data_IF_247000689553
#
_entry.id   IF_247000689553
#
_cell.length_a   1.000
_cell.length_b   1.000
_cell.length_c   1.000
_cell.angle_alpha   90.00
_cell.angle_beta   90.00
_cell.angle_gamma   90.00
#
_symmetry.space_group_name_H-M   'P 1'
#
loop_
_entity.id
_entity.type
_entity.pdbx_description
1 polymer ?
#
# COMPACT_ATOMS: atom_id res chain seq x y z
N UNK A 1 18.68 -49.50 20.00
CA UNK A 1 18.26 -48.09 19.44
C UNK A 1 19.24 -47.12 19.56
N UNK A 2 20.21 -46.37 19.09
CA UNK A 2 21.05 -45.78 19.73
C UNK A 2 20.79 -44.10 19.38
N UNK A 3 21.62 -43.55 20.54
CA UNK A 3 20.97 -42.08 20.77
C UNK A 3 22.25 -41.09 20.04
N UNK A 4 22.02 -40.74 18.97
CA UNK A 4 22.80 -40.05 18.28
C UNK A 4 22.98 -38.36 19.13
N UNK A 5 23.84 -37.58 19.79
CA UNK A 5 24.14 -36.83 20.24
C UNK A 5 24.97 -36.12 19.52
N UNK A 6 24.24 -34.83 18.84
CA UNK A 6 24.71 -33.62 17.43
C UNK A 6 25.62 -33.16 18.64
N UNK A 7 26.68 -32.64 18.52
CA UNK A 7 28.05 -31.62 18.31
C UNK A 7 27.40 -30.32 18.48
N UNK A 8 27.88 -29.41 18.77
CA UNK A 8 27.66 -27.50 18.93
C UNK A 8 28.85 -27.19 18.19
N UNK A 9 28.04 -26.39 17.08
CA UNK A 9 29.02 -24.85 16.15
C UNK A 9 29.28 -23.87 16.62
N UNK A 10 30.06 -23.89 17.02
CA UNK A 10 30.76 -22.58 17.82
C UNK A 10 30.63 -21.13 16.71
N UNK A 11 29.93 -20.25 17.03
CA UNK A 11 29.19 -19.26 16.24
C UNK A 11 31.04 -18.03 16.66
N UNK A 12 31.83 -17.75 15.60
CA UNK A 12 32.80 -16.78 16.70
C UNK A 12 32.47 -15.34 16.26
N UNK A 13 31.99 -14.97 16.74
CA UNK A 13 31.78 -13.43 16.99
C UNK A 13 32.89 -12.35 16.69
N UNK A 14 32.83 -11.72 15.77
CA UNK A 14 33.42 -10.86 15.17
C UNK A 14 33.03 -9.26 15.39
N UNK A 15 33.36 -8.93 16.99
CA UNK A 15 32.90 -7.48 17.52
C UNK A 15 33.76 -6.33 16.32
N UNK A 16 32.95 -5.80 15.45
CA UNK A 16 33.45 -5.24 14.78
C UNK A 16 32.64 -3.51 15.78
N UNK A 17 33.85 -2.86 16.67
CA UNK A 17 33.55 -1.78 17.46
C UNK A 17 32.98 -0.54 16.59
N UNK A 18 31.89 0.25 16.48
CA UNK A 18 32.06 1.11 15.74
C UNK A 18 31.65 1.97 16.98
N UNK A 19 33.15 2.76 17.20
CA UNK A 19 33.15 3.85 18.28
C UNK A 19 31.74 5.26 17.91
N UNK A 20 30.41 5.21 18.52
CA UNK A 20 29.92 6.42 18.54
C UNK A 20 30.71 7.46 19.61
N UNK A 21 31.36 8.37 18.73
CA UNK A 21 31.42 9.62 20.06
C UNK A 21 29.72 10.07 20.30
N UNK A 22 29.83 10.29 21.72
CA UNK A 22 28.67 10.65 22.21
C UNK A 22 29.38 12.58 22.37
N UNK A 23 28.58 13.16 21.97
CA UNK A 23 28.62 14.80 21.82
C UNK A 23 27.27 14.48 23.10
N UNK A 24 28.67 15.10 24.54
CA UNK A 24 27.60 15.50 25.52
C UNK A 24 27.56 17.29 25.81
N UNK A 25 26.14 17.98 25.91
CA UNK A 25 26.48 19.10 25.58
C UNK A 25 25.51 19.36 27.09
N UNK A 26 26.46 20.00 27.69
CA UNK A 26 26.25 20.22 29.23
C UNK A 26 24.72 21.26 29.21
N UNK A 27 24.00 21.74 30.06
CA UNK A 27 22.76 21.42 30.79
C UNK A 27 23.67 23.47 31.42
N UNK A 28 23.29 24.05 30.33
CA UNK A 28 23.46 25.81 31.10
C UNK A 28 23.63 26.54 30.38
N UNK A 29 22.32 27.79 30.97
CA UNK A 29 22.37 29.13 30.55
C UNK A 29 22.98 29.62 29.46
N UNK A 30 22.36 29.76 28.20
CA UNK A 30 22.64 31.26 27.19
C UNK A 30 21.52 32.07 27.31
N UNK A 31 21.82 33.33 27.53
CA UNK A 31 21.14 34.74 27.58
C UNK A 31 21.08 34.59 25.61
N UNK A 32 19.90 35.70 25.27
CA UNK A 32 19.45 35.75 23.88
C UNK A 32 21.04 36.26 23.20
N UNK A 33 21.43 35.54 22.31
CA UNK A 33 22.36 35.79 21.66
C UNK A 33 21.82 36.17 19.89
N UNK A 34 21.43 37.56 19.22
CA UNK A 34 21.14 37.43 17.98
C UNK A 34 21.70 36.65 17.14
N UNK A 35 20.49 35.94 16.44
CA UNK A 35 20.96 35.19 15.68
C UNK A 35 20.62 36.20 14.12
N UNK A 36 22.42 35.57 13.60
CA UNK A 36 22.99 36.77 12.44
C UNK A 36 21.70 36.21 11.58
N UNK A 37 21.39 37.48 10.53
CA UNK A 37 20.08 36.80 9.76
C UNK A 37 20.87 36.55 8.53
N UNK A 38 20.32 35.19 8.29
CA UNK A 38 20.72 34.37 7.21
C UNK A 38 20.44 35.37 6.35
N UNK A 39 21.24 35.54 4.97
CA UNK A 39 21.39 36.04 3.53
C UNK A 39 21.06 35.42 2.77
N UNK A 40 19.36 34.95 2.16
CA UNK A 40 19.69 34.04 1.51
C UNK A 40 19.59 35.02 0.03
N UNK A 41 21.35 34.36 0.29
CA UNK A 41 21.74 34.83 -1.71
C UNK A 41 21.17 34.19 -2.49
N UNK A 42 20.17 34.85 -3.47
CA UNK A 42 19.58 34.29 -4.62
C UNK A 42 20.14 33.52 -5.08
N UNK A 43 20.08 32.02 -4.97
CA UNK A 43 20.58 31.53 -5.72
C UNK A 43 19.81 31.66 -7.22
N UNK A 44 20.13 31.86 -8.14
CA UNK A 44 20.32 32.24 -9.50
C UNK A 44 18.72 31.36 -10.19
N UNK A 45 17.88 32.02 -10.61
CA UNK A 45 16.73 31.02 -11.26
C UNK A 45 17.24 30.36 -12.38
N UNK A 46 16.90 29.25 -12.32
CA UNK A 46 17.59 27.93 -13.64
C UNK A 46 17.28 28.89 -14.98
N UNK A 47 18.35 29.30 -15.33
CA UNK A 47 17.90 29.79 -16.87
C UNK A 47 17.25 28.45 -17.82
N UNK A 48 16.24 28.82 -18.83
CA UNK A 48 15.76 28.00 -19.52
C UNK A 48 16.54 26.82 -20.29
N UNK A 49 16.75 26.07 -20.21
CA UNK A 49 18.03 25.53 -21.21
C UNK A 49 16.97 25.58 -22.53
N UNK A 50 17.94 25.58 -23.81
CA UNK A 50 17.66 25.65 -24.87
C UNK A 50 17.03 24.51 -25.81
N UNK A 51 15.95 24.35 -25.80
CA UNK A 51 14.88 23.16 -26.60
C UNK A 51 15.32 22.85 -27.64
N UNK A 52 16.48 21.60 -27.43
CA UNK A 52 16.89 20.92 -28.93
C UNK A 52 15.42 20.36 -29.24
N UNK A 53 14.96 21.22 -30.84
CA UNK A 53 14.02 20.81 -31.52
C UNK A 53 14.41 19.05 -32.17
N UNK A 54 13.66 18.27 -31.60
CA UNK A 54 13.53 16.92 -31.39
C UNK A 54 13.32 16.32 -33.01
N UNK A 55 13.46 15.67 -33.87
CA UNK A 55 12.99 15.52 -35.08
C UNK A 55 11.87 14.92 -35.05
N UNK A 56 11.08 16.02 -36.01
CA UNK A 56 9.87 16.31 -36.22
C UNK A 56 8.96 14.35 -36.34
N UNK A 57 8.22 14.00 -35.49
CA UNK A 57 7.78 12.84 -35.83
C UNK A 57 7.34 12.30 -37.49
N UNK A 58 7.95 11.63 -38.25
CA UNK A 58 7.38 10.98 -39.71
C UNK A 58 5.91 10.81 -39.35
N UNK A 59 4.99 11.19 -40.01
CA UNK A 59 3.69 10.47 -40.13
C UNK A 59 3.30 9.35 -40.38
N UNK A 60 3.16 8.44 -39.39
CA UNK A 60 2.66 7.08 -39.46
C UNK A 60 2.02 7.10 -40.79
N UNK A 61 1.66 5.79 -41.84
CA UNK A 61 1.31 5.81 -42.90
C UNK A 61 -0.45 5.75 -42.02
N UNK A 62 -1.35 6.55 -42.43
CA UNK A 62 -2.83 6.02 -42.29
C UNK A 62 -3.16 5.02 -43.01
N UNK A 63 -3.57 3.98 -41.87
CA UNK A 63 -4.01 2.38 -42.58
C UNK A 63 -5.44 3.16 -43.07
N UNK A 64 -5.83 2.95 -44.87
CA UNK A 64 -6.42 3.36 -45.20
C UNK A 64 -8.03 2.63 -44.72
N UNK A 65 -8.75 1.53 -43.74
CA UNK A 65 -8.92 0.70 -43.60
C UNK A 65 -10.02 1.14 -42.45
N UNK A 66 -10.78 2.60 -42.82
CA UNK A 66 -11.52 3.27 -41.97
C UNK A 66 -12.55 3.77 -42.76
N UNK A 67 -13.64 2.71 -42.75
CA UNK A 67 -15.00 2.99 -43.33
C UNK A 67 -15.62 4.08 -42.11
N UNK A 68 -16.54 5.03 -43.00
CA UNK A 68 -17.49 5.81 -42.47
C UNK A 68 -17.45 5.05 -40.61
N UNK A 69 -17.12 5.78 -39.68
CA UNK A 69 -17.43 5.36 -38.57
C UNK A 69 -18.81 5.99 -38.10
N UNK A 70 -19.42 5.30 -37.89
CA UNK A 70 -21.00 5.96 -37.61
C UNK A 70 -20.79 6.50 -36.07
N UNK A 71 -20.98 7.96 -36.14
CA UNK A 71 -20.90 8.84 -34.53
C UNK A 71 -21.54 8.33 -33.38
N UNK A 72 -23.18 7.94 -33.76
CA UNK A 72 -23.72 7.09 -32.73
C UNK A 72 -23.02 5.63 -31.76
N UNK A 73 -22.58 4.93 -32.59
CA UNK A 73 -21.55 3.94 -32.06
C UNK A 73 -20.50 4.19 -30.94
N UNK A 74 -19.63 5.34 -31.63
CA UNK A 74 -18.47 5.95 -31.17
C UNK A 74 -19.27 6.19 -29.12
N UNK A 75 -20.29 6.97 -29.33
CA UNK A 75 -20.75 7.84 -27.98
C UNK A 75 -20.94 6.66 -27.47
N UNK A 76 -22.12 5.73 -27.60
CA UNK A 76 -22.58 4.60 -27.04
C UNK A 76 -21.19 3.58 -25.88
N UNK A 77 -19.89 3.96 -27.02
CA UNK A 77 -18.70 2.92 -26.41
C UNK A 77 -18.38 3.59 -25.27
N UNK A 78 -18.27 4.95 -25.81
CA UNK A 78 -17.63 6.15 -24.24
C UNK A 78 -18.61 6.12 -23.30
N UNK A 79 -19.70 6.46 -23.19
CA UNK A 79 -20.56 6.08 -22.06
C UNK A 79 -20.71 4.82 -21.34
N UNK A 80 -20.13 3.50 -22.06
CA UNK A 80 -20.31 2.24 -21.52
C UNK A 80 -19.34 2.22 -20.74
N UNK A 81 -17.97 2.53 -21.18
CA UNK A 81 -16.69 2.80 -20.88
C UNK A 81 -16.71 3.51 -19.09
N UNK A 82 -17.26 5.00 -19.47
CA UNK A 82 -17.46 5.88 -18.63
C UNK A 82 -18.50 4.90 -17.31
N UNK A 83 -18.93 4.49 -17.56
CA UNK A 83 -20.14 3.64 -16.66
C UNK A 83 -19.52 2.60 -16.32
N UNK A 84 -18.99 1.71 -16.59
CA UNK A 84 -18.19 0.79 -15.97
C UNK A 84 -17.02 1.02 -15.32
N UNK A 85 -16.29 2.13 -15.49
CA UNK A 85 -15.46 2.88 -14.45
C UNK A 85 -16.15 3.24 -12.83
N UNK A 86 -17.32 3.80 -13.68
CA UNK A 86 -17.62 4.41 -11.81
C UNK A 86 -18.35 3.35 -11.17
N UNK A 87 -18.61 2.45 -11.73
CA UNK A 87 -18.92 1.06 -11.17
C UNK A 87 -18.21 0.66 -10.50
N UNK A 88 -17.16 -0.05 -11.33
CA UNK A 88 -15.91 -0.54 -10.23
C UNK A 88 -15.76 0.11 -9.55
N UNK A 89 -15.15 1.89 -9.61
CA UNK A 89 -14.76 2.60 -8.45
C UNK A 89 -15.59 2.66 -7.32
N UNK A 90 -17.48 2.58 -7.60
CA UNK A 90 -18.17 1.97 -6.33
C UNK A 90 -17.98 0.62 -5.78
N UNK A 91 -17.22 -0.20 -6.47
CA UNK A 91 -17.47 -1.87 -5.95
C UNK A 91 -18.32 -2.33 -6.78
N UNK A 92 -19.22 -1.76 -7.32
CA UNK A 92 -20.31 -2.83 -8.62
C UNK A 92 -19.51 -3.78 -9.44
N UNK A 93 -18.56 -4.17 -8.85
CA UNK A 93 -18.13 -5.33 -9.55
C UNK A 93 -19.18 -5.76 -10.48
N UNK A 94 -20.13 -6.65 -10.59
CA UNK A 94 -20.79 -7.38 -10.96
C UNK A 94 -21.94 -6.06 -12.34
N UNK A 95 -21.71 -5.04 -11.98
CA UNK A 95 -22.36 -3.75 -12.94
C UNK A 95 -21.49 -3.33 -13.76
N UNK A 96 -20.07 -3.30 -13.44
CA UNK A 96 -18.98 -3.12 -14.31
C UNK A 96 -18.83 -4.20 -15.03
N UNK A 97 -18.69 -5.70 -15.12
CA UNK A 97 -18.75 -6.71 -15.78
C UNK A 97 -20.03 -6.25 -16.62
N UNK A 98 -21.14 -6.44 -16.87
CA UNK A 98 -22.33 -5.84 -17.47
C UNK A 98 -22.17 -5.15 -18.61
N UNK A 99 -21.43 -3.73 -18.41
CA UNK A 99 -21.10 -2.64 -18.99
C UNK A 99 -20.16 -3.01 -19.94
N UNK A 100 -19.09 -3.67 -19.85
CA UNK A 100 -17.81 -4.39 -20.63
C UNK A 100 -18.10 -5.23 -21.65
N UNK A 101 -19.12 -5.93 -21.44
CA UNK A 101 -19.84 -7.76 -22.32
C UNK A 101 -20.79 -6.50 -22.64
N UNK A 102 -21.22 -5.38 -22.84
CA UNK A 102 -21.80 -4.70 -23.66
C UNK A 102 -20.65 -4.08 -24.94
N UNK A 103 -19.68 -3.47 -24.06
CA UNK A 103 -18.48 -2.51 -24.91
C UNK A 103 -18.18 -4.03 -26.12
N UNK A 104 -18.15 -5.17 -25.48
CA UNK A 104 -17.48 -6.28 -26.04
C UNK A 104 -18.38 -6.65 -27.04
N UNK A 105 -19.58 -6.94 -26.81
CA UNK A 105 -20.08 -7.13 -27.99
C UNK A 105 -20.72 -5.74 -29.16
N UNK A 106 -20.86 -4.68 -28.84
CA UNK A 106 -20.13 -3.66 -30.06
C UNK A 106 -19.41 -3.63 -30.95
N UNK A 107 -18.13 -3.98 -29.60
CA UNK A 107 -16.53 -3.71 -30.50
C UNK A 107 -15.92 -4.51 -29.89
N UNK A 108 -15.23 -5.76 -30.12
CA UNK A 108 -14.44 -7.17 -29.47
C UNK A 108 -12.86 -5.95 -29.60
N UNK A 109 -12.64 -5.59 -30.17
CA UNK A 109 -11.20 -5.08 -30.41
C UNK A 109 -10.99 -4.34 -29.53
N UNK A 110 -12.01 -3.06 -28.94
CA UNK A 110 -12.30 -1.90 -28.11
C UNK A 110 -11.87 -3.07 -26.83
N UNK A 111 -12.11 -3.91 -26.41
CA UNK A 111 -12.05 -4.60 -25.48
C UNK A 111 -10.89 -5.06 -25.18
N UNK A 112 -10.12 -5.20 -25.90
CA UNK A 112 -8.42 -5.34 -25.88
C UNK A 112 -7.55 -4.22 -24.86
N UNK A 113 -8.25 -3.18 -25.43
CA UNK A 113 -7.68 -1.97 -23.94
C UNK A 113 -8.56 -1.86 -22.93
N UNK A 114 -9.22 -2.46 -22.18
CA UNK A 114 -9.91 -2.55 -20.96
C UNK A 114 -9.60 -3.59 -20.03
N UNK A 115 -8.76 -4.56 -20.82
CA UNK A 115 -8.27 -5.74 -20.58
C UNK A 115 -8.06 -5.38 -18.70
N UNK A 116 -7.56 -4.40 -18.05
CA UNK A 116 -7.09 -3.94 -17.03
C UNK A 116 -8.42 -3.37 -16.15
N UNK A 117 -9.52 -2.80 -16.55
CA UNK A 117 -11.02 -2.72 -15.91
C UNK A 117 -11.44 -3.99 -15.54
N UNK A 118 -11.96 -5.02 -16.78
CA UNK A 118 -12.31 -6.33 -16.96
C UNK A 118 -11.56 -6.69 -15.41
N UNK A 119 -9.98 -6.92 -15.35
CA UNK A 119 -9.46 -7.65 -13.97
C UNK A 119 -10.10 -7.30 -13.01
N UNK A 120 -10.14 -5.83 -12.66
CA UNK A 120 -10.31 -5.09 -11.44
C UNK A 120 -11.69 -5.70 -11.47
N UNK A 121 -12.53 -5.80 -11.77
CA UNK A 121 -14.32 -6.31 -11.88
C UNK A 121 -14.06 -7.39 -11.52
N UNK A 122 -13.36 -8.55 -12.26
CA UNK A 122 -13.52 -9.85 -11.71
C UNK A 122 -13.27 -9.88 -10.33
N UNK A 123 -11.70 -8.72 -9.74
CA UNK A 123 -11.71 -9.14 -8.57
C UNK A 123 -13.16 -8.42 -7.52
N UNK A 124 -13.31 -7.33 -7.89
CA UNK A 124 -14.76 -7.20 -7.16
C UNK A 124 -15.55 -7.94 -7.49
N UNK A 125 -16.07 -9.31 -7.82
CA UNK A 125 -16.88 -10.21 -7.60
C UNK A 125 -16.76 -11.29 -6.72
N UNK A 126 -15.08 -11.38 -6.46
CA UNK A 126 -14.51 -12.71 -6.16
C UNK A 126 -13.96 -14.02 -6.83
N UNK A 127 -13.63 -13.07 -8.24
CA UNK A 127 -12.89 -13.93 -9.19
C UNK A 127 -11.36 -13.38 -8.82
N UNK A 128 -10.93 -13.14 -8.10
CA UNK A 128 -9.13 -12.47 -7.41
C UNK A 128 -8.38 -12.91 -8.27
N UNK A 129 -8.72 -14.73 -8.18
CA UNK A 129 -7.46 -15.35 -9.24
C UNK A 129 -7.31 -15.05 -10.84
N UNK A 130 -8.82 -15.23 -11.18
CA UNK A 130 -9.14 -14.84 -12.50
C UNK A 130 -8.57 -13.35 -13.02
N UNK A 131 -8.79 -12.47 -12.38
CA UNK A 131 -8.51 -11.16 -12.23
C UNK A 131 -6.73 -10.94 -11.98
N UNK A 132 -5.78 -11.16 -11.43
CA UNK A 132 -4.79 -11.26 -11.40
C UNK A 132 -4.13 -12.04 -12.51
N UNK A 133 -4.61 -12.97 -12.75
CA UNK A 133 -4.07 -13.90 -13.87
C UNK A 133 -4.43 -13.09 -15.13
N UNK A 134 -5.32 -12.35 -15.47
CA UNK A 134 -5.35 -11.08 -16.33
C UNK A 134 -4.72 -10.05 -16.47
N UNK A 135 -4.45 -9.47 -15.19
CA UNK A 135 -3.32 -8.08 -15.05
C UNK A 135 -2.32 -9.06 -15.49
N UNK A 136 -1.56 -10.05 -14.98
CA UNK A 136 -0.30 -10.26 -15.32
C UNK A 136 0.38 -10.43 -16.56
N UNK A 137 -0.79 -11.28 -17.35
CA UNK A 137 -0.97 -11.63 -18.66
C UNK A 137 -0.45 -10.32 -19.57
N UNK A 138 -1.54 -9.34 -19.22
CA UNK A 138 -1.38 -7.91 -19.51
C UNK A 138 0.15 -6.93 -19.66
N UNK A 139 0.44 -7.11 -18.03
CA UNK A 139 1.76 -6.42 -18.31
C UNK A 139 3.06 -7.48 -18.71
N UNK A 140 3.09 -8.35 -18.54
CA UNK A 140 4.21 -9.40 -19.49
C UNK A 140 4.29 -9.40 -20.73
N UNK A 141 2.30 -8.93 -21.29
CA UNK A 141 2.79 -9.25 -23.29
C UNK A 141 2.87 -7.53 -23.78
N UNK A 142 2.01 -6.19 -23.20
CA UNK A 142 2.13 -5.06 -23.59
C UNK A 142 3.43 -4.36 -22.60
N UNK A 143 3.43 -4.40 -21.36
CA UNK A 143 4.72 -3.31 -21.18
C UNK A 143 5.91 -4.75 -20.68
N UNK A 144 6.18 -5.47 -21.24
CA UNK A 144 7.61 -6.55 -21.28
C UNK A 144 7.75 -6.70 -19.53
N UNK A 145 7.43 -7.22 -19.17
CA UNK A 145 7.56 -6.97 -17.48
C UNK A 145 8.11 -8.47 -17.30
N UNK A 146 9.22 -8.61 -16.59
CA UNK A 146 9.18 -9.66 -16.40
C UNK A 146 8.14 -10.68 -15.36
N UNK A 147 8.20 -12.12 -15.51
CA UNK A 147 7.23 -12.72 -14.71
C UNK A 147 6.92 -12.89 -13.67
N UNK A 148 8.06 -12.61 -12.83
CA UNK A 148 8.16 -12.11 -11.50
C UNK A 148 7.36 -10.30 -11.21
N UNK A 149 8.18 -9.97 -11.63
CA UNK A 149 7.48 -8.40 -11.42
C UNK A 149 5.72 -7.80 -12.03
N UNK A 150 5.47 -8.57 -13.12
CA UNK A 150 4.06 -8.47 -13.98
C UNK A 150 3.05 -9.10 -12.42
N UNK A 151 3.68 -10.48 -11.68
CA UNK A 151 2.97 -11.15 -10.46
C UNK A 151 3.13 -10.49 -9.62
N UNK A 152 4.00 -9.30 -9.33
CA UNK A 152 3.87 -8.38 -7.96
C UNK A 152 2.97 -7.47 -8.35
N UNK A 153 2.76 -7.13 -9.39
CA UNK A 153 2.05 -5.50 -9.80
C UNK A 153 0.41 -6.47 -9.67
N UNK A 154 0.29 -7.04 -10.36
CA UNK A 154 -1.12 -8.31 -10.28
C UNK A 154 -1.66 -8.25 -8.50
N UNK A 155 -0.28 -8.50 -7.97
CA UNK A 155 -0.65 -8.90 -6.61
C UNK A 155 -1.00 -7.41 -5.98
N UNK A 156 -0.66 -6.40 -5.87
CA UNK A 156 -1.19 -4.79 -6.02
C UNK A 156 -2.18 -4.37 -5.90
N UNK A 157 -2.23 -4.73 -7.06
CA UNK A 157 -4.18 -4.90 -7.52
C UNK A 157 -4.70 -5.37 -6.99
N UNK A 158 -4.47 -6.61 -6.44
CA UNK A 158 -5.14 -7.77 -5.83
C UNK A 158 -5.65 -6.87 -4.78
N UNK A 159 -4.70 -6.26 -4.03
CA UNK A 159 -4.79 -6.05 -2.84
C UNK A 159 -5.45 -5.01 -2.04
N UNK A 160 -5.83 -4.08 -3.80
CA UNK A 160 -7.02 -2.70 -3.73
C UNK A 160 -8.25 -3.00 -3.91
N UNK A 161 -8.34 -4.93 -4.81
CA UNK A 161 -9.45 -4.50 -5.46
C UNK A 161 -10.56 -6.07 -5.01
N UNK A 162 -9.46 -7.47 -4.78
CA UNK A 162 -9.97 -8.25 -4.48
C UNK A 162 -11.26 -8.04 -2.87
N UNK A 163 -12.34 -9.24 -3.51
CA UNK A 163 -13.24 -8.71 -1.83
C UNK A 163 -14.23 -10.48 -2.19
N UNK A 164 -13.36 -11.62 -1.30
CA UNK A 164 -13.37 -12.73 -0.80
C UNK A 164 -13.40 -13.24 -2.42
N UNK A 165 -14.20 -14.60 -2.42
CA UNK A 165 -14.48 -15.46 -3.64
C UNK A 165 -13.50 -16.45 -3.41
N UNK A 166 -12.04 -17.04 -4.61
CA UNK A 166 -10.96 -17.63 -4.79
C UNK A 166 -10.16 -16.78 -4.25
N UNK A 167 -10.10 -15.36 -3.08
CA UNK A 167 -9.13 -15.23 -2.94
C UNK A 167 -8.01 -16.11 -2.22
N UNK A 168 -6.63 -16.35 -1.68
CA UNK A 168 -5.83 -16.94 -1.20
C UNK A 168 -5.76 -16.17 -0.10
N UNK A 169 -4.79 -16.86 1.55
CA UNK A 169 -4.77 -15.94 2.51
C UNK A 169 -3.96 -15.09 2.23
N UNK A 170 -3.04 -14.95 0.97
CA UNK A 170 -2.29 -14.17 0.93
C UNK A 170 -2.75 -12.87 0.55
N UNK A 171 -3.80 -12.91 -0.39
CA UNK A 171 -4.40 -11.74 -1.22
C UNK A 171 -5.63 -11.25 -0.18
N UNK A 172 -6.00 -12.20 1.39
CA UNK A 172 -7.04 -11.62 2.26
C UNK A 172 -6.28 -11.00 2.86
N UNK A 173 -4.64 -11.13 3.48
CA UNK A 173 -3.84 -10.29 4.00
C UNK A 173 -4.08 -9.08 3.55
N UNK A 174 -3.10 -9.12 2.89
CA UNK A 174 -2.94 -8.05 1.65
C UNK A 174 -3.90 -6.92 1.01
N UNK A 175 -5.16 -7.28 1.26
CA UNK A 175 -6.32 -7.13 1.76
C UNK A 175 -6.33 -5.93 2.69
N UNK A 176 -6.20 -6.25 3.85
CA UNK A 176 -6.68 -6.53 5.52
C UNK A 176 -5.84 -4.74 5.56
N UNK A 177 -4.72 -5.51 4.97
CA UNK A 177 -3.30 -4.42 5.54
C UNK A 177 -3.81 -3.23 4.58
N UNK A 178 -4.13 -3.25 3.43
CA UNK A 178 -4.49 -2.07 2.56
C UNK A 178 -5.69 -1.68 3.05
N UNK A 179 -7.00 -1.89 3.21
CA UNK A 179 -7.86 -1.52 3.80
C UNK A 179 -7.66 -0.98 5.21
N UNK A 180 -6.84 -0.95 6.07
CA UNK A 180 -6.90 -0.61 7.10
C UNK A 180 -5.72 0.63 7.08
N UNK A 181 -4.85 0.54 6.10
CA UNK A 181 -4.22 1.78 5.83
C UNK A 181 -4.71 2.88 4.97
N UNK A 182 -5.98 2.89 4.36
CA UNK A 182 -7.23 3.64 3.86
C UNK A 182 -7.73 3.94 4.86
N UNK A 183 -8.28 3.14 5.56
CA UNK A 183 -9.14 3.80 6.87
C UNK A 183 -8.47 4.57 8.02
N UNK A 184 -7.02 4.33 8.13
CA UNK A 184 -6.07 5.14 8.84
C UNK A 184 -5.33 7.02 7.93
N UNK A 185 -5.51 6.71 6.78
CA UNK A 185 -5.35 8.13 6.44
C UNK A 185 -5.71 8.64 5.11
N UNK A 186 -6.46 8.18 4.30
CA UNK A 186 -7.38 8.59 3.15
C UNK A 186 -9.26 8.47 3.47
N UNK A 187 -9.68 7.54 3.48
CA UNK A 187 -11.41 7.13 3.80
C UNK A 187 -11.84 7.24 4.91
N UNK A 188 -12.22 7.78 6.09
CA UNK A 188 -12.82 7.74 7.65
C UNK A 188 -13.67 6.39 7.26
N UNK A 189 -13.34 5.11 8.32
CA UNK A 189 -14.00 4.05 8.22
C UNK A 189 -14.68 4.03 10.16
N UNK A 190 -15.72 3.36 9.71
CA UNK A 190 -16.47 2.87 11.68
C UNK A 190 -15.36 2.22 12.07
N UNK A 191 -15.46 1.98 13.74
CA UNK A 191 -14.49 1.20 14.81
C UNK A 191 -14.74 -0.80 14.24
N UNK A 192 -16.19 -0.91 13.53
CA UNK A 192 -16.25 -2.32 13.42
C UNK A 192 -15.02 -2.83 12.25
N UNK A 193 -15.15 -1.81 11.52
CA UNK A 193 -14.30 -2.30 10.24
C UNK A 193 -12.36 -2.17 10.13
N UNK A 194 -12.83 -1.30 11.04
CA UNK A 194 -11.27 -1.65 11.26
C UNK A 194 -10.67 -2.50 12.63
N UNK A 195 -11.94 -3.35 13.31
CA UNK A 195 -11.77 -4.26 14.24
C UNK A 195 -11.56 -5.30 13.32
N UNK A 196 -12.37 -5.80 12.39
CA UNK A 196 -12.67 -6.93 11.06
C UNK A 196 -11.28 -7.02 10.32
N UNK A 197 -10.67 -5.62 9.71
CA UNK A 197 -9.88 -6.12 9.60
C UNK A 197 -8.11 -6.18 10.34
N UNK A 198 -8.24 -5.86 11.50
CA UNK A 198 -7.16 -6.29 12.49
C UNK A 198 -7.58 -7.81 13.21
N UNK A 199 -8.50 -8.08 12.88
CA UNK A 199 -8.69 -9.72 13.30
C UNK A 199 -8.45 -10.61 12.20
N UNK A 200 -8.60 -9.94 10.56
CA UNK A 200 -7.69 -10.91 9.82
C UNK A 200 -6.03 -11.07 9.88
N UNK A 201 -5.53 -9.51 10.02
CA UNK A 201 -4.09 -9.53 10.05
C UNK A 201 -3.31 -10.54 11.16
N UNK A 202 -4.50 -10.48 12.80
CA UNK A 202 -3.67 -11.42 13.55
C UNK A 202 -3.68 -13.19 13.12
N UNK A 203 -5.15 -13.12 12.57
CA UNK A 203 -5.20 -14.28 11.87
C UNK A 203 -4.63 -14.99 10.85
N UNK A 204 -3.97 -14.00 9.95
CA UNK A 204 -3.00 -14.69 8.61
C UNK A 204 -1.87 -13.92 8.94
N UNK A 205 -1.33 -13.30 9.57
CA UNK A 205 -0.03 -12.67 9.48
C UNK A 205 1.10 -13.51 10.23
N UNK A 206 0.80 -14.35 10.70
CA UNK A 206 1.64 -15.57 11.58
C UNK A 206 1.84 -17.07 10.25
N UNK A 207 0.55 -17.12 9.25
CA UNK A 207 0.87 -17.99 8.56
C UNK A 207 1.32 -17.57 7.03
N UNK A 208 1.19 -16.54 6.25
CA UNK A 208 1.75 -16.29 5.54
C UNK A 208 2.89 -15.37 5.16
N UNK A 209 3.89 -16.05 4.98
CA UNK A 209 5.19 -15.94 5.32
C UNK A 209 5.84 -14.51 4.03
N UNK A 210 6.43 -13.54 4.03
CA UNK A 210 6.75 -12.74 3.26
C UNK A 210 7.68 -13.69 1.81
N UNK A 211 7.57 -13.57 0.68
CA UNK A 211 7.93 -14.02 -0.62
C UNK A 211 9.41 -13.86 -0.51
N UNK A 212 10.17 -12.82 -0.41
CA UNK A 212 11.73 -12.04 -0.05
C UNK A 212 11.60 -11.29 0.78
N UNK A 213 13.15 -10.87 1.19
CA UNK A 213 13.21 -9.66 1.75
C UNK A 213 12.43 -8.11 1.18
N UNK A 214 11.87 -8.00 0.14
CA UNK A 214 11.43 -6.81 -0.63
C UNK A 214 10.46 -6.78 0.26
N UNK A 215 9.91 -8.15 0.36
CA UNK A 215 8.20 -8.17 0.08
C UNK A 215 7.88 -7.06 1.68
N UNK A 216 7.71 -5.61 1.39
CA UNK A 216 7.61 -4.94 2.26
C UNK A 216 6.28 -4.17 2.49
N UNK A 217 5.56 -4.97 1.70
CA UNK A 217 4.24 -5.22 2.22
C UNK A 217 3.51 -5.74 3.21
N UNK A 218 3.75 -7.05 3.05
CA UNK A 218 4.04 -8.09 4.97
C UNK A 218 4.71 -7.52 6.04
N UNK A 219 5.98 -7.33 5.45
CA UNK A 219 7.13 -7.64 6.52
C UNK A 219 6.87 -6.06 7.55
N UNK A 220 6.65 -4.71 6.49
CA UNK A 220 6.31 -3.22 6.69
C UNK A 220 5.04 -2.98 7.32
N UNK A 221 3.99 -3.64 6.65
CA UNK A 221 2.99 -3.96 6.95
C UNK A 221 2.47 -4.58 8.57
N UNK A 222 2.72 -5.65 8.66
CA UNK A 222 3.06 -6.22 10.11
C UNK A 222 3.72 -4.93 11.08
N UNK A 223 5.09 -4.69 10.32
CA UNK A 223 5.83 -3.46 11.54
C UNK A 223 4.83 -2.18 12.03
N UNK A 224 4.53 -1.81 10.94
CA UNK A 224 3.60 -0.63 11.32
C UNK A 224 1.86 -1.09 12.16
N UNK A 225 1.90 -2.44 12.31
CA UNK A 225 0.24 -2.19 12.63
C UNK A 225 0.11 -2.04 13.69
N UNK A 226 1.37 -1.40 14.90
CA UNK A 226 0.44 -0.39 16.04
C UNK A 226 -0.20 0.75 15.98
N UNK A 227 0.53 1.30 14.76
CA UNK A 227 0.53 2.66 14.30
C UNK A 227 -0.85 2.92 13.51
N UNK A 228 -0.66 2.32 12.08
CA UNK A 228 -1.95 1.93 11.75
C UNK A 228 -3.21 1.33 11.97
N UNK A 229 -3.39 0.20 12.52
CA UNK A 229 -4.52 -0.20 13.55
C UNK A 229 -5.12 1.06 14.42
N UNK A 230 -4.22 1.58 15.26
CA UNK A 230 -4.71 2.91 16.44
C UNK A 230 -5.27 3.89 15.42
N UNK A 231 -4.78 4.35 14.61
CA UNK A 231 -4.83 5.54 13.63
C UNK A 231 -6.09 5.01 12.58
N UNK A 232 -6.49 4.19 12.46
CA UNK A 232 -8.20 3.57 11.96
C UNK A 232 -9.06 3.93 12.91
N UNK A 233 -9.12 3.36 14.50
CA UNK A 233 -9.60 3.38 15.22
C UNK A 233 -9.99 5.01 15.86
N UNK A 234 -8.76 5.33 15.87
CA UNK A 234 -8.89 7.49 16.54
C UNK A 234 -9.71 7.89 15.28
N UNK A 235 -9.62 7.76 13.93
CA UNK A 235 -10.25 8.47 12.88
C UNK A 235 -11.88 8.10 13.02
N UNK A 236 -11.73 6.67 13.49
CA UNK A 236 -13.57 6.35 13.66
C UNK A 236 -13.91 6.91 15.08
N UNK A 237 -13.57 7.47 15.82
CA UNK A 237 -13.36 8.50 17.48
C UNK A 237 -13.62 7.19 18.29
N UNK A 238 -12.86 5.99 18.00
CA UNK A 238 -12.88 5.31 19.19
C UNK A 238 -11.48 5.07 19.92
N UNK A 239 -11.42 5.88 21.01
CA UNK A 239 -9.93 5.99 21.32
C UNK A 239 -9.51 5.00 21.86
N UNK A 240 -10.70 4.59 22.72
CA UNK A 240 -10.38 3.22 23.60
C UNK A 240 -9.73 2.22 22.95
N UNK A 241 -10.10 1.78 21.51
CA UNK A 241 -10.31 1.22 20.92
C UNK A 241 -8.37 1.05 19.96
N UNK A 242 -8.19 2.30 19.62
CA UNK A 242 -7.22 3.18 19.14
C UNK A 242 -5.77 2.82 20.46
N UNK A 243 -5.74 3.01 21.65
CA UNK A 243 -4.95 3.01 22.43
C UNK A 243 -4.80 1.10 22.53
N UNK A 244 -5.31 0.52 22.90
CA UNK A 244 -5.47 -0.95 23.20
C UNK A 244 -5.07 -2.02 21.93
N UNK A 245 -5.49 -0.90 20.68
CA UNK A 245 -4.63 -2.01 19.17
C UNK A 245 -3.03 -1.38 19.36
N UNK A 246 -2.84 0.49 19.07
CA UNK A 246 -1.49 0.88 19.64
C UNK A 246 -0.71 -0.42 20.87
N UNK A 247 -1.29 -0.45 21.93
CA UNK A 247 -0.69 -1.32 22.95
C UNK A 247 -0.27 -2.78 22.46
N UNK A 248 -1.16 -3.42 21.74
CA UNK A 248 -0.90 -5.01 21.63
C UNK A 248 0.03 -4.80 20.65
N UNK A 249 0.11 -4.42 19.44
CA UNK A 249 1.31 -4.40 18.77
C UNK A 249 2.47 -3.81 18.70
N UNK A 250 2.81 -2.88 19.62
CA UNK A 250 3.69 -2.07 19.99
C UNK A 250 4.80 -2.74 19.76
N UNK A 251 6.19 -2.35 18.81
CA UNK A 251 7.33 -3.00 18.97
C UNK A 251 7.93 -3.69 20.56
N UNK A 252 8.81 -4.88 20.72
CA UNK A 252 8.65 -4.97 22.20
C UNK A 252 10.43 -4.73 22.07
N UNK A 253 10.87 -4.89 20.96
CA UNK A 253 11.87 -4.30 20.56
C UNK A 253 12.60 -2.89 21.84
N UNK A 254 13.17 -3.02 22.67
CA UNK A 254 13.79 -1.95 23.43
C UNK A 254 12.90 -2.11 24.99
N UNK A 255 11.18 -2.22 24.97
CA UNK A 255 10.40 -2.47 26.21
C UNK A 255 11.22 -3.80 27.06
N UNK A 256 11.37 -4.55 26.40
CA UNK A 256 11.76 -5.49 27.17
C UNK A 256 13.25 -5.51 28.48
N UNK A 257 14.02 -4.20 27.46
CA UNK A 257 14.95 -3.66 28.86
C UNK A 257 14.60 -2.89 29.68
N UNK A 258 13.38 -2.72 29.61
CA UNK A 258 12.37 -1.59 30.89
C UNK A 258 12.33 -2.61 31.55
N UNK A 259 13.15 -2.86 33.03
CA UNK A 259 12.46 -3.77 33.86
C UNK A 259 11.16 -3.40 34.87
N UNK A 260 11.23 -2.29 35.02
CA UNK A 260 9.93 -1.51 35.55
C UNK A 260 8.64 -1.64 34.82
N UNK A 261 7.46 -2.47 35.10
CA UNK A 261 6.16 -2.45 34.38
C UNK A 261 5.32 -1.18 34.18
N UNK A 262 5.70 -0.32 34.89
CA UNK A 262 5.03 0.75 35.18
C UNK A 262 5.86 2.20 34.41
N UNK A 263 6.96 1.77 33.93
CA UNK A 263 7.63 3.17 33.18
C UNK A 263 7.51 2.33 31.75
N UNK A 264 7.50 0.58 31.74
CA UNK A 264 6.82 0.32 30.09
C UNK A 264 5.61 0.89 29.82
N UNK A 265 4.66 0.45 30.26
CA UNK A 265 3.28 0.98 29.96
C UNK A 265 3.09 2.51 30.18
N UNK A 266 4.07 3.11 30.78
CA UNK A 266 4.10 5.21 30.51
C UNK A 266 4.77 5.18 29.58
N UNK A 267 5.70 4.35 28.98
CA UNK A 267 6.09 4.80 27.89
C UNK A 267 5.32 4.71 26.32
N UNK A 268 4.70 3.02 26.47
CA UNK A 268 3.49 2.88 25.80
C UNK A 268 2.65 4.12 25.18
N UNK A 269 2.00 3.94 26.60
CA UNK A 269 1.28 5.63 26.64
C UNK A 269 1.73 6.59 26.08
N UNK A 270 2.72 7.59 26.21
CA UNK A 270 3.62 8.49 26.29
C UNK A 270 3.66 8.47 24.49
N UNK A 271 4.16 7.09 23.68
CA UNK A 271 4.05 7.17 22.79
C UNK A 271 2.74 7.69 21.66
N UNK A 272 1.77 6.72 22.65
CA UNK A 272 0.42 6.69 22.10
C UNK A 272 -0.28 7.95 21.55
N UNK A 273 0.31 8.94 22.75
CA UNK A 273 -0.35 9.80 22.87
C UNK A 273 0.54 11.21 21.63
N UNK A 274 1.61 11.21 21.98
CA UNK A 274 2.69 11.66 20.62
C UNK A 274 2.50 11.13 19.66
N UNK A 275 2.15 9.89 19.21
CA UNK A 275 1.64 9.54 17.55
C UNK A 275 0.29 9.69 17.20
N UNK A 276 -0.71 9.34 18.35
CA UNK A 276 -2.50 9.73 17.83
C UNK A 276 -2.72 10.45 18.42
N UNK A 277 -2.43 11.92 17.79
CA UNK A 277 -2.75 13.28 18.12
C UNK A 277 -4.46 13.33 18.11
N UNK A 278 -4.88 12.69 17.35
CA UNK A 278 -6.79 12.74 17.17
C UNK A 278 -7.07 12.01 18.52
N UNK A 279 -6.70 11.65 19.31
CA UNK A 279 -6.87 10.44 20.93
C UNK A 279 -6.67 11.60 21.97
N UNK A 280 -6.23 12.85 21.61
CA UNK A 280 -5.74 14.08 22.74
C UNK A 280 -7.09 14.20 23.10
N UNK A 281 -7.04 14.63 24.61
CA UNK A 281 -7.86 15.64 25.30
C UNK A 281 -8.11 16.48 25.03
N UNK A 282 -9.18 17.32 23.57
CA UNK A 282 -8.87 18.80 23.33
C UNK A 282 -8.57 19.45 24.77
N UNK A 283 -7.74 20.70 25.06
CA UNK A 283 -6.89 21.08 25.64
C UNK A 283 -8.57 22.62 26.15
#
# INVERSE_FOLDING_TARGET
MQRIIGVGCAVVGLALGVSLAACDRPAGSRAAADCPVCDCADSGSPQPQPQVAGPTPEADPQDPSSGPANPSASNDLSELVAAANRKMMHGDGPGCLADLDRVKALDPKYEVHLVMTRAQCEMLIGQCQAGKARVKQWYEREAAFTPELAARTAESIASMRCRGGDATDRDRLLVALQDLTDGAYMNKRDSAFCRDRVAIIVDLGPKVPPRDVEDTQITGGQQALFYTSAMCFARAGDCKQAYSSFRQFFPSEGLDAIADPKLRESTVRDAFDSTIVLCQPNP
#
